data_IF_762827800611
#
_entry.id   IF_762827800611
#
_cell.length_a   1.000
_cell.length_b   1.000
_cell.length_c   1.000
_cell.angle_alpha   90.00
_cell.angle_beta   90.00
_cell.angle_gamma   90.00
#
_symmetry.space_group_name_H-M   'P 1'
#
loop_
_entity.id
_entity.type
_entity.pdbx_description
1 polymer ?
#
# COMPACT_ATOMS: atom_id res chain seq x y z
N UNK A 1 -12.04 13.80 11.00
CA UNK A 1 -11.89 12.32 10.48
C UNK A 1 -10.40 11.60 10.99
N UNK A 2 -10.72 10.52 11.52
CA UNK A 2 -9.77 9.25 11.93
C UNK A 2 -9.00 9.00 10.51
N UNK A 3 -8.09 8.61 10.58
CA UNK A 3 -7.34 8.01 9.12
C UNK A 3 -7.99 6.61 9.12
N UNK A 4 -8.41 6.10 10.35
CA UNK A 4 -8.61 4.64 10.70
C UNK A 4 -9.47 4.29 10.39
N UNK A 5 -10.63 4.79 9.97
CA UNK A 5 -12.17 5.27 9.04
C UNK A 5 -11.96 6.27 7.54
N UNK A 6 -11.13 6.37 7.41
CA UNK A 6 -11.03 6.78 5.85
C UNK A 6 -10.94 6.08 4.82
N UNK A 7 -10.99 6.41 3.91
CA UNK A 7 -11.25 5.14 2.16
C UNK A 7 -9.83 5.28 1.74
N UNK A 8 -9.71 4.41 1.38
CA UNK A 8 -8.05 3.82 0.52
C UNK A 8 -7.60 5.45 -0.24
N UNK A 9 -8.55 5.61 -1.03
CA UNK A 9 -8.45 6.58 -2.04
C UNK A 9 -7.90 8.19 -1.26
N UNK A 10 -8.74 8.32 0.01
CA UNK A 10 -8.41 9.22 0.99
C UNK A 10 -7.18 9.16 1.14
N UNK A 11 -6.47 8.23 1.59
CA UNK A 11 -5.38 7.62 2.29
C UNK A 11 -4.30 8.07 1.45
N UNK A 12 -4.57 7.97 -0.23
CA UNK A 12 -3.40 7.68 -1.17
C UNK A 12 -3.89 9.18 -1.05
N UNK A 13 -4.30 9.89 -1.39
CA UNK A 13 -4.28 11.87 -1.43
C UNK A 13 -3.06 12.25 -0.52
N UNK A 14 -3.86 11.69 0.29
CA UNK A 14 -3.13 12.01 1.91
C UNK A 14 -1.43 12.01 1.73
N UNK A 15 -1.11 10.47 1.19
CA UNK A 15 0.20 9.98 1.16
C UNK A 15 0.96 10.98 -0.24
N UNK A 16 -0.19 11.12 -0.74
CA UNK A 16 0.42 12.09 -2.10
C UNK A 16 0.50 14.36 -1.58
N UNK A 17 0.59 14.31 -0.36
CA UNK A 17 0.36 15.46 0.71
C UNK A 17 1.44 15.35 1.34
N UNK A 18 2.77 14.03 1.24
CA UNK A 18 3.51 13.60 2.07
C UNK A 18 2.96 13.29 3.67
N UNK A 19 1.71 12.85 4.04
CA UNK A 19 1.03 12.57 4.96
C UNK A 19 1.75 11.22 5.65
N UNK A 20 2.96 11.17 6.16
CA UNK A 20 3.67 10.08 6.54
C UNK A 20 2.32 8.72 7.81
N UNK A 21 1.29 9.83 8.06
CA UNK A 21 0.53 9.09 8.94
C UNK A 21 -0.09 7.74 7.82
N UNK A 22 -0.70 8.71 7.00
CA UNK A 22 -1.53 7.97 5.97
C UNK A 22 -0.71 6.83 4.92
N UNK A 23 0.82 6.83 5.15
CA UNK A 23 1.10 5.27 4.66
C UNK A 23 1.25 4.45 5.65
N UNK A 24 1.56 5.04 7.11
CA UNK A 24 1.48 4.27 7.82
C UNK A 24 -0.27 3.23 7.95
N UNK A 25 -1.22 4.13 8.17
CA UNK A 25 -2.43 3.72 7.80
C UNK A 25 -2.68 2.80 6.39
N UNK A 26 -2.35 2.75 5.59
CA UNK A 26 -2.63 1.78 4.43
C UNK A 26 -1.59 0.70 4.59
N UNK A 27 -0.40 1.05 5.06
CA UNK A 27 0.21 -0.34 5.80
C UNK A 27 -0.58 -1.38 6.23
N UNK A 28 -0.68 -1.03 7.72
CA UNK A 28 -1.56 -1.33 9.02
C UNK A 28 -2.60 -2.13 7.74
N UNK A 29 -3.21 -2.08 6.98
CA UNK A 29 -4.77 -2.61 6.48
C UNK A 29 -3.95 -3.65 5.38
N UNK A 30 -3.33 -3.00 4.95
CA UNK A 30 -2.98 -4.09 3.64
C UNK A 30 -1.45 -4.88 3.39
N UNK A 31 -0.78 -4.47 4.39
CA UNK A 31 0.31 -5.18 4.36
C UNK A 31 0.61 -6.78 4.61
N UNK A 32 -0.39 -7.18 5.59
CA UNK A 32 -0.41 -8.80 5.63
C UNK A 32 -1.12 -9.55 4.03
N UNK A 33 -2.35 -8.80 3.68
CA UNK A 33 -2.45 -9.18 2.15
C UNK A 33 -2.03 -9.23 1.24
N UNK A 34 -0.77 -8.04 1.30
CA UNK A 34 0.20 -8.00 0.18
C UNK A 34 1.55 -8.96 0.77
N UNK A 35 1.66 -9.21 1.84
CA UNK A 35 2.67 -10.11 2.06
C UNK A 35 2.37 -12.08 1.74
N UNK A 36 0.72 -11.67 2.30
CA UNK A 36 0.27 -13.17 1.60
C UNK A 36 -0.07 -13.98 0.25
N UNK A 37 -0.10 -13.16 -0.55
CA UNK A 37 0.20 -12.84 -1.95
C UNK A 37 1.50 -13.04 -2.35
N UNK A 38 2.50 -12.34 -2.37
CA UNK A 38 3.70 -12.39 -2.75
C UNK A 38 4.18 -13.50 -2.23
N UNK A 39 4.21 -13.89 -0.95
CA UNK A 39 4.97 -15.29 -0.32
C UNK A 39 4.04 -16.21 -1.58
N UNK A 40 2.95 -16.24 -1.54
CA UNK A 40 2.61 -17.54 -2.16
C UNK A 40 2.86 -17.60 -3.78
N UNK A 41 3.23 -16.16 -4.33
CA UNK A 41 3.54 -16.28 -5.55
C UNK A 41 5.45 -16.72 -5.74
N UNK A 42 6.08 -15.92 -4.24
CA UNK A 42 7.61 -16.26 -4.87
C UNK A 42 8.02 -17.52 -4.34
N UNK A 43 7.36 -18.10 -3.08
CA UNK A 43 7.80 -19.24 -2.61
C UNK A 43 8.54 -18.71 -1.33
N UNK A 44 8.85 -17.72 -1.46
CA UNK A 44 10.09 -17.43 -0.50
C UNK A 44 9.75 -15.95 0.42
N UNK A 45 10.02 -16.10 1.38
CA UNK A 45 9.61 -14.91 3.07
C UNK A 45 10.53 -13.85 2.44
N UNK A 46 11.75 -14.09 2.39
CA UNK A 46 12.88 -12.83 2.68
C UNK A 46 12.03 -12.24 0.97
N UNK A 47 11.84 -12.81 -0.35
CA UNK A 47 11.83 -12.17 -1.67
C UNK A 47 10.13 -11.20 -1.12
N UNK A 48 9.12 -11.99 0.02
CA UNK A 48 7.85 -11.70 0.21
C UNK A 48 8.09 -10.59 0.80
N UNK A 49 9.17 -10.07 1.77
CA UNK A 49 9.21 -9.01 2.62
C UNK A 49 9.82 -7.81 1.82
N UNK A 50 10.54 -8.09 0.94
CA UNK A 50 11.16 -6.96 -0.22
C UNK A 50 9.88 -6.74 -1.23
N UNK A 51 9.28 -7.91 -1.49
CA UNK A 51 8.24 -6.94 -2.54
C UNK A 51 7.48 -6.32 -1.70
N UNK A 52 7.00 -6.22 -0.40
CA UNK A 52 6.22 -5.50 0.56
C UNK A 52 6.71 -4.44 0.21
N UNK A 53 7.80 -4.02 1.26
CA UNK A 53 8.51 -2.95 1.06
C UNK A 53 8.70 -2.46 -0.13
N UNK A 54 8.99 -2.88 -1.71
CA UNK A 54 9.23 -1.80 -2.42
C UNK A 54 7.42 -1.25 -2.96
N UNK A 55 6.38 -2.45 -2.52
CA UNK A 55 5.28 -1.43 -3.21
C UNK A 55 5.05 -0.31 -2.32
N UNK A 56 4.94 -0.41 -1.01
CA UNK A 56 5.34 1.06 -0.35
C UNK A 56 5.86 1.91 -0.65
N UNK A 57 6.71 1.28 -0.81
CA UNK A 57 8.23 2.36 -0.94
C UNK A 57 7.75 3.44 -2.61
N UNK A 58 7.22 2.75 -3.43
CA UNK A 58 6.76 3.14 -4.55
C UNK A 58 5.09 3.76 -4.20
N UNK A 59 4.58 3.40 -3.62
CA UNK A 59 3.05 4.45 -2.81
C UNK A 59 3.30 5.34 -2.61
N UNK A 60 4.77 5.90 -1.83
CA UNK A 60 5.04 6.49 -1.07
C UNK A 60 5.85 7.74 -2.03
N UNK A 61 6.88 7.14 -2.93
CA UNK A 61 7.14 7.92 -3.88
C UNK A 61 7.12 8.59 -5.29
N UNK A 62 5.58 7.92 -5.66
CA UNK A 62 4.77 7.95 -6.52
C UNK A 62 3.28 8.04 -6.46
N UNK A 63 2.56 8.43 -5.73
CA UNK A 63 1.18 8.15 -5.09
C UNK A 63 0.46 8.63 -5.95
N UNK A 64 0.86 9.46 -7.27
CA UNK A 64 0.10 9.63 -8.63
C UNK A 64 -0.72 9.05 -9.20
N UNK A 65 0.32 7.83 -9.45
CA UNK A 65 0.01 6.69 -10.21
C UNK A 65 -0.78 5.44 -9.70
N UNK A 66 -1.74 5.85 -8.46
CA UNK A 66 -2.66 5.44 -7.98
C UNK A 66 -3.63 5.74 -8.76
N UNK A 67 -5.04 4.89 -9.13
CA UNK A 67 -5.93 5.39 -9.68
C UNK A 67 -7.17 4.50 -9.10
N UNK A 68 -7.73 4.87 -8.02
CA UNK A 68 -8.72 4.62 -7.43
C UNK A 68 -9.91 4.02 -8.14
N UNK A 69 -9.94 4.16 -9.77
CA UNK A 69 -11.15 3.59 -10.49
C UNK A 69 -10.73 2.24 -10.97
N UNK A 70 -9.78 1.72 -11.54
CA UNK A 70 -8.79 0.87 -12.09
C UNK A 70 -8.71 -0.35 -10.75
N UNK A 71 -8.77 -0.27 -9.74
CA UNK A 71 -9.01 -1.39 -8.37
C UNK A 71 -8.48 -1.02 -7.83
N UNK A 72 -9.20 -1.46 -6.12
CA UNK A 72 -8.34 -1.42 -4.99
C UNK A 72 -6.37 -1.89 -5.50
N UNK A 73 -5.24 -1.81 -4.18
CA UNK A 73 -4.53 -2.10 -4.31
C UNK A 73 -3.63 -3.50 -4.28
N UNK A 74 -4.51 -4.46 -4.58
CA UNK A 74 -4.35 -5.58 -5.11
C UNK A 74 -3.91 -5.69 -6.52
N UNK A 75 -3.91 -4.56 -7.36
CA UNK A 75 -3.31 -4.69 -8.23
C UNK A 75 -2.48 -3.53 -8.99
N UNK A 76 -1.61 -3.39 -7.97
CA UNK A 76 0.09 -3.37 -8.18
C UNK A 76 1.07 -4.19 -8.33
#
# INVERSE_FOLDING_TARGET
MSLADASDATLVVAIGRWRQDALAEAYRRHAGAVYALARRVTGDTVLAEEVVQEVYLRLWNSPDKFDPDRGSLRSY
#
